data_IF_747414135294
#
_entry.id   IF_747414135294
#
_cell.length_a   1.000
_cell.length_b   1.000
_cell.length_c   1.000
_cell.angle_alpha   90.00
_cell.angle_beta   90.00
_cell.angle_gamma   90.00
#
_symmetry.space_group_name_H-M   'P 1'
#
loop_
_entity.id
_entity.type
_entity.pdbx_description
1 polymer ?
#
# COMPACT_ATOMS: atom_id res chain seq x y z
N UNK A 1 22.12 11.59 -20.60
CA UNK A 1 20.89 11.25 -21.95
C UNK A 1 19.36 11.48 -21.96
N UNK A 2 18.66 12.50 -22.45
CA UNK A 2 17.25 11.73 -22.33
C UNK A 2 16.49 11.20 -23.35
N UNK A 3 15.73 10.60 -23.45
CA UNK A 3 14.44 9.91 -24.36
C UNK A 3 13.27 10.46 -24.01
N UNK A 4 12.18 10.44 -25.29
CA UNK A 4 11.45 10.92 -25.15
C UNK A 4 10.39 9.98 -24.01
N UNK A 5 9.02 10.52 -24.63
CA UNK A 5 8.04 9.61 -23.94
C UNK A 5 8.31 7.65 -24.31
N UNK A 6 7.70 7.13 -23.26
CA UNK A 6 7.58 5.77 -23.10
C UNK A 6 6.54 4.58 -22.74
N UNK A 7 6.28 3.78 -23.04
CA UNK A 7 4.97 3.62 -22.54
C UNK A 7 4.89 1.60 -22.45
N UNK A 8 4.36 1.24 -21.65
CA UNK A 8 4.10 -0.29 -21.61
C UNK A 8 2.38 -0.17 -21.36
N UNK A 9 1.64 -0.37 -22.25
CA UNK A 9 -0.14 -0.54 -22.70
C UNK A 9 -0.30 -1.64 -21.96
N UNK A 10 -1.32 -1.48 -21.87
CA UNK A 10 -2.05 -2.16 -21.54
C UNK A 10 -2.08 -4.02 -22.06
N UNK A 11 -2.81 -4.75 -21.72
CA UNK A 11 -2.65 -5.92 -22.68
C UNK A 11 -4.17 -6.45 -23.23
N UNK A 12 -4.15 -6.20 -24.40
CA UNK A 12 -5.74 -6.68 -24.79
C UNK A 12 -5.61 -7.77 -25.81
N UNK A 13 -6.82 -8.47 -26.19
CA UNK A 13 -6.82 -9.64 -26.99
C UNK A 13 -6.16 -9.35 -28.71
N UNK A 14 -6.47 -8.16 -28.59
CA UNK A 14 -5.58 -7.83 -30.03
C UNK A 14 -4.78 -7.22 -30.25
N UNK A 15 -3.40 -7.48 -29.33
CA UNK A 15 -2.54 -6.96 -29.41
C UNK A 15 -1.21 -7.89 -29.48
N UNK A 16 -0.39 -8.04 -30.45
CA UNK A 16 0.74 -9.17 -30.73
C UNK A 16 1.65 -9.07 -29.19
N UNK A 17 1.84 -10.37 -28.46
CA UNK A 17 2.74 -10.58 -27.63
C UNK A 17 1.43 -10.78 -26.15
N UNK A 18 0.17 -10.16 -26.54
CA UNK A 18 -0.43 -10.39 -24.78
C UNK A 18 -0.52 -11.71 -24.95
N UNK A 19 -0.43 -12.24 -23.91
CA UNK A 19 -1.07 -14.04 -23.79
C UNK A 19 -2.31 -13.61 -22.86
N UNK A 20 -2.34 -12.64 -22.05
CA UNK A 20 -3.18 -12.87 -20.77
C UNK A 20 -3.70 -11.05 -20.90
N UNK A 21 -5.28 -11.29 -21.33
CA UNK A 21 -5.64 -9.88 -20.77
C UNK A 21 -5.64 -9.05 -20.03
N UNK A 22 -5.26 -7.86 -19.28
CA UNK A 22 -4.85 -7.22 -18.37
C UNK A 22 -5.21 -5.47 -18.63
N UNK A 23 -5.49 -4.89 -17.40
CA UNK A 23 -5.18 -3.21 -17.70
C UNK A 23 -4.61 -2.73 -17.62
N UNK A 24 -3.44 -3.20 -16.54
CA UNK A 24 -2.37 -2.79 -15.96
C UNK A 24 -1.63 -1.65 -17.00
N UNK A 25 -1.16 -0.64 -16.75
CA UNK A 25 -0.24 -0.09 -17.68
C UNK A 25 0.81 0.89 -16.99
N UNK A 26 1.78 1.09 -17.60
CA UNK A 26 2.71 2.42 -16.88
C UNK A 26 3.40 3.48 -18.33
N UNK A 27 2.95 4.96 -18.18
CA UNK A 27 3.56 5.20 -19.33
C UNK A 27 4.66 6.52 -18.19
N UNK A 28 5.52 7.32 -19.54
CA UNK A 28 6.15 8.07 -18.78
C UNK A 28 6.40 9.40 -20.23
N UNK A 29 6.76 10.35 -19.40
CA UNK A 29 6.91 11.51 -20.34
C UNK A 29 8.57 11.88 -20.70
N UNK A 30 9.66 11.05 -19.65
CA UNK A 30 10.66 11.00 -20.62
C UNK A 30 11.16 9.71 -19.64
N UNK A 31 12.30 9.69 -20.11
CA UNK A 31 13.73 8.62 -19.00
C UNK A 31 14.93 9.52 -19.35
N UNK A 32 15.53 9.97 -18.05
CA UNK A 32 17.04 10.50 -17.87
C UNK A 32 17.74 9.25 -17.43
N UNK A 33 18.82 9.61 -18.20
CA UNK A 33 19.51 8.33 -18.03
C UNK A 33 21.24 8.57 -18.04
N UNK A 34 21.83 8.86 -16.82
CA UNK A 34 23.25 9.03 -16.36
C UNK A 34 23.93 8.37 -16.01
N UNK A 35 25.49 7.59 -16.32
CA UNK A 35 26.23 7.50 -16.41
C UNK A 35 27.38 7.97 -16.21
N UNK A 36 28.53 7.21 -15.66
CA UNK A 36 30.12 7.74 -16.14
C UNK A 36 30.91 7.17 -17.02
N UNK A 37 31.27 8.36 -17.64
CA UNK A 37 32.22 7.84 -19.01
C UNK A 37 33.73 6.68 -18.88
N UNK A 38 34.15 7.50 -17.93
CA UNK A 38 35.68 7.03 -17.81
C UNK A 38 34.82 5.47 -16.88
N UNK A 39 34.27 5.64 -15.95
CA UNK A 39 34.20 4.08 -15.19
C UNK A 39 33.82 3.32 -16.61
N UNK A 40 33.24 3.82 -17.80
CA UNK A 40 32.95 3.09 -18.56
C UNK A 40 33.86 2.56 -19.77
N UNK A 41 34.80 3.27 -19.57
CA UNK A 41 36.14 2.93 -20.49
C UNK A 41 37.44 2.40 -19.82
N UNK A 42 37.01 1.96 -18.67
CA UNK A 42 38.07 1.41 -17.93
C UNK A 42 37.33 -0.04 -17.24
N UNK A 43 36.43 -0.03 -16.93
CA UNK A 43 35.99 -1.07 -16.36
C UNK A 43 34.71 -2.17 -17.15
N UNK A 44 34.88 -1.16 -18.49
CA UNK A 44 33.85 -2.20 -19.62
C UNK A 44 32.27 -2.53 -18.55
N UNK A 45 32.43 -1.68 -17.44
CA UNK A 45 30.74 -1.48 -16.52
C UNK A 45 30.13 -0.05 -17.41
N UNK A 46 29.13 -0.45 -17.63
CA UNK A 46 28.09 0.60 -17.98
C UNK A 46 26.60 0.92 -16.29
N UNK A 47 27.19 1.61 -15.03
CA UNK A 47 26.48 1.54 -14.33
C UNK A 47 25.71 2.76 -14.73
N UNK A 48 24.19 2.55 -14.66
CA UNK A 48 22.98 3.28 -14.87
C UNK A 48 22.16 3.47 -14.03
N UNK A 49 22.16 4.76 -13.87
CA UNK A 49 21.10 5.82 -12.67
C UNK A 49 19.87 6.53 -14.25
N UNK A 50 18.74 5.65 -13.76
CA UNK A 50 17.86 6.14 -14.25
C UNK A 50 16.74 6.96 -13.27
N UNK A 51 15.83 8.11 -13.79
CA UNK A 51 15.08 8.96 -13.81
C UNK A 51 14.01 8.59 -14.68
N UNK A 52 12.53 8.22 -13.75
CA UNK A 52 11.21 8.43 -14.85
C UNK A 52 10.90 9.83 -14.67
N UNK A 53 10.36 10.35 -15.40
CA UNK A 53 10.16 11.98 -15.22
C UNK A 53 8.47 11.92 -15.84
N UNK A 54 7.61 11.95 -14.78
CA UNK A 54 6.60 12.06 -14.59
C UNK A 54 5.86 10.59 -14.98
N UNK A 55 5.75 9.58 -14.61
CA UNK A 55 5.29 8.62 -14.46
C UNK A 55 3.96 8.45 -14.46
N UNK A 56 3.40 7.61 -15.04
CA UNK A 56 2.00 7.32 -14.94
C UNK A 56 1.79 5.41 -14.83
N UNK A 57 1.23 5.51 -13.75
CA UNK A 57 1.17 3.78 -13.20
C UNK A 57 -0.50 3.65 -13.02
N UNK A 58 -1.11 2.56 -13.91
CA UNK A 58 -2.53 2.31 -13.29
C UNK A 58 -2.19 0.42 -12.88
N UNK A 59 -2.51 0.04 -12.01
CA UNK A 59 -2.76 -1.62 -11.77
C UNK A 59 -3.85 -1.42 -11.03
N UNK A 60 -4.73 -2.93 -11.72
CA UNK A 60 -5.93 -2.95 -11.34
C UNK A 60 -5.86 -4.34 -10.42
N UNK A 61 -6.61 -4.72 -9.42
CA UNK A 61 -7.11 -6.06 -8.82
C UNK A 61 -7.59 -7.29 -9.59
N UNK A 62 -7.11 -8.04 -10.22
CA UNK A 62 -8.26 -9.12 -10.37
C UNK A 62 -9.25 -9.97 -9.26
N UNK A 63 -10.19 -10.72 -9.62
CA UNK A 63 -10.74 -11.72 -8.90
C UNK A 63 -10.69 -12.49 -8.07
N UNK A 64 -9.20 -12.78 -8.33
CA UNK A 64 -8.46 -13.76 -6.96
C UNK A 64 -7.69 -12.61 -6.46
N UNK A 65 -7.94 -11.80 -6.55
CA UNK A 65 -6.94 -10.07 -5.06
C UNK A 65 -5.22 -10.34 -5.80
N UNK A 66 -5.35 -10.61 -7.35
CA UNK A 66 -4.07 -10.51 -7.41
C UNK A 66 -3.63 -9.24 -8.19
N UNK A 67 -2.71 -8.54 -7.72
CA UNK A 67 -2.50 -7.02 -8.37
C UNK A 67 -1.26 -6.69 -9.95
N UNK A 68 -0.87 -8.01 -9.89
CA UNK A 68 0.39 -7.75 -11.12
C UNK A 68 0.24 -10.03 -11.70
N UNK A 69 -0.08 -10.06 -12.71
CA UNK A 69 0.02 -10.99 -13.10
C UNK A 69 1.06 -11.28 -14.56
N UNK A 70 2.09 -9.91 -14.63
CA UNK A 70 2.81 -10.12 -16.01
C UNK A 70 3.89 -10.81 -15.38
N UNK A 71 4.09 -11.80 -16.18
CA UNK A 71 5.57 -12.53 -16.20
C UNK A 71 6.40 -11.83 -17.63
N UNK A 72 7.70 -11.51 -16.90
CA UNK A 72 8.98 -11.27 -17.62
C UNK A 72 9.61 -11.75 -17.70
N UNK A 73 9.67 -12.14 -19.07
CA UNK A 73 10.84 -12.94 -19.53
C UNK A 73 12.60 -12.18 -19.53
N UNK A 74 13.47 -13.17 -18.57
CA UNK A 74 14.85 -12.74 -18.94
C UNK A 74 15.36 -12.96 -20.21
N UNK A 75 15.91 -12.23 -21.03
CA UNK A 75 16.68 -12.23 -21.95
C UNK A 75 18.09 -12.26 -21.80
N UNK A 76 18.67 -13.04 -21.42
CA UNK A 76 20.46 -12.50 -21.23
C UNK A 76 20.81 -12.40 -22.48
N UNK A 77 21.31 -11.30 -23.11
CA UNK A 77 22.11 -11.16 -24.30
C UNK A 77 23.22 -11.24 -23.77
N UNK A 78 24.22 -11.63 -24.63
CA UNK A 78 25.54 -11.97 -24.58
C UNK A 78 26.25 -10.49 -25.04
N UNK A 79 27.03 -10.04 -24.47
CA UNK A 79 27.39 -8.60 -24.99
C UNK A 79 28.70 -8.40 -24.41
N UNK A 80 29.84 -7.91 -25.00
CA UNK A 80 30.86 -7.20 -24.49
C UNK A 80 31.18 -6.18 -23.94
N UNK A 81 30.03 -5.48 -23.32
CA UNK A 81 29.89 -4.39 -22.45
C UNK A 81 28.52 -5.02 -21.48
N UNK A 82 29.08 -5.05 -20.26
CA UNK A 82 28.40 -5.27 -19.07
C UNK A 82 27.37 -3.85 -18.48
N UNK A 83 25.81 -3.77 -18.49
CA UNK A 83 24.66 -3.02 -18.29
C UNK A 83 24.04 -3.59 -17.06
N UNK A 84 24.57 -2.42 -16.00
CA UNK A 84 23.70 -2.56 -14.90
C UNK A 84 22.74 -1.45 -14.46
N UNK A 85 21.70 -1.35 -14.19
CA UNK A 85 20.83 -0.32 -13.13
C UNK A 85 21.62 -0.78 -11.47
N UNK A 86 22.36 0.55 -11.07
CA UNK A 86 22.62 1.46 -9.89
C UNK A 86 21.43 1.82 -9.21
N UNK A 87 20.94 3.33 -10.11
CA UNK A 87 19.72 3.24 -9.41
C UNK A 87 18.70 3.95 -9.99
N UNK A 88 17.18 3.83 -9.65
CA UNK A 88 15.98 4.20 -10.19
C UNK A 88 15.21 4.93 -9.56
N UNK A 89 15.22 6.47 -10.54
CA UNK A 89 14.62 7.90 -9.20
C UNK A 89 13.03 7.53 -10.07
N UNK A 90 12.17 7.89 -9.56
CA UNK A 90 10.54 8.64 -9.87
C UNK A 90 10.48 10.22 -9.82
N UNK A 91 10.21 11.27 -10.70
CA UNK A 91 9.62 12.39 -10.17
C UNK A 91 8.01 12.81 -10.90
N UNK A 92 7.48 13.29 -10.03
CA UNK A 92 6.14 14.05 -9.59
C UNK A 92 5.11 12.54 -10.82
N UNK A 93 5.35 11.56 -9.85
CA UNK A 93 4.46 10.73 -10.58
C UNK A 93 3.17 10.85 -10.30
N UNK A 94 2.06 9.90 -10.91
CA UNK A 94 1.02 9.51 -10.60
C UNK A 94 0.90 8.04 -10.95
N UNK A 95 -0.04 7.15 -9.76
CA UNK A 95 -0.50 5.91 -9.55
C UNK A 95 -2.09 5.85 -9.40
N UNK A 96 -2.22 5.08 -9.98
CA UNK A 96 -3.75 4.75 -9.76
C UNK A 96 -4.02 3.73 -9.77
N UNK A 97 -4.27 2.86 -8.52
CA UNK A 97 -4.50 1.31 -8.37
C UNK A 97 -6.62 1.35 -8.03
N UNK A 98 -6.61 -0.03 -8.68
CA UNK A 98 -7.87 -0.21 -8.67
C UNK A 98 -8.13 -1.32 -7.81
N UNK A 99 -8.21 -1.95 -6.71
CA UNK A 99 -8.89 -3.04 -6.29
C UNK A 99 -10.26 -3.78 -6.92
N UNK A 100 -10.27 -4.63 -6.83
CA UNK A 100 -11.60 -5.63 -7.03
C UNK A 100 -13.21 -5.18 -6.60
N UNK A 101 -13.67 -4.27 -7.87
CA UNK A 101 -15.08 -3.28 -7.74
C UNK A 101 -15.23 -2.22 -6.52
N UNK A 102 -13.59 -1.97 -6.23
CA UNK A 102 -13.22 -1.05 -5.52
C UNK A 102 -13.11 0.24 -6.56
N UNK A 103 -13.69 1.48 -6.04
CA UNK A 103 -13.26 2.18 -6.87
C UNK A 103 -11.58 2.95 -6.33
N UNK A 104 -11.21 3.35 -7.41
CA UNK A 104 -9.74 3.67 -7.85
C UNK A 104 -8.96 4.70 -6.92
N UNK A 105 -7.84 4.72 -6.51
CA UNK A 105 -6.99 5.58 -5.79
C UNK A 105 -6.03 6.61 -6.72
N UNK A 106 -5.61 7.28 -6.66
CA UNK A 106 -4.73 8.20 -6.98
C UNK A 106 -3.63 8.70 -6.14
N UNK A 107 -2.52 8.21 -6.19
CA UNK A 107 -1.15 9.17 -5.29
C UNK A 107 -0.97 10.02 -6.59
N UNK A 108 -0.92 10.94 -6.51
CA UNK A 108 -0.31 12.09 -6.73
C UNK A 108 0.87 12.78 -6.43
N UNK A 109 1.87 13.52 -6.89
CA UNK A 109 3.28 14.16 -6.78
C UNK A 109 4.28 12.72 -6.14
N UNK A 110 4.37 11.46 -6.40
CA UNK A 110 4.50 10.13 -6.09
C UNK A 110 6.08 10.40 -6.73
N UNK A 111 6.98 10.92 -5.70
CA UNK A 111 8.31 11.02 -5.80
C UNK A 111 9.04 9.83 -4.89
N UNK A 112 10.87 9.46 -5.23
CA UNK A 112 11.06 8.23 -4.72
C UNK A 112 12.19 7.69 -5.19
N UNK A 113 12.83 6.70 -4.88
CA UNK A 113 14.19 6.01 -5.70
C UNK A 113 14.26 4.62 -5.01
N UNK A 114 14.78 4.25 -5.93
CA UNK A 114 15.41 2.80 -5.68
C UNK A 114 16.66 2.14 -5.75
N UNK A 115 17.55 1.66 -4.96
CA UNK A 115 18.51 1.52 -5.33
C UNK A 115 18.49 -0.12 -5.45
N UNK A 116 19.88 -0.26 -6.55
CA UNK A 116 19.65 -1.81 -6.95
C UNK A 116 21.46 -2.14 -7.23
N UNK A 117 22.09 -1.20 -6.40
CA UNK A 117 23.54 -1.65 -6.26
C UNK A 117 23.69 -3.01 -5.57
N UNK A 118 23.02 -3.82 -4.93
CA UNK A 118 23.11 -5.03 -4.22
C UNK A 118 21.97 -5.71 -4.54
N UNK A 119 21.84 -6.38 -5.39
CA UNK A 119 20.67 -7.27 -6.10
C UNK A 119 19.76 -8.30 -5.03
N UNK A 120 21.12 -8.70 -3.94
CA UNK A 120 20.39 -9.43 -3.20
C UNK A 120 19.51 -8.51 -1.74
N UNK A 121 19.89 -7.52 -1.43
CA UNK A 121 19.22 -6.38 -0.75
C UNK A 121 18.70 -4.82 -1.77
N UNK A 122 17.13 -4.85 -1.81
CA UNK A 122 16.97 -3.89 -2.35
C UNK A 122 16.29 -2.85 -1.09
N UNK A 123 16.80 -1.90 -1.42
CA UNK A 123 16.42 -0.42 -0.22
C UNK A 123 15.63 0.05 -1.71
N UNK A 124 13.79 0.90 -1.56
CA UNK A 124 13.55 1.81 -1.75
C UNK A 124 12.59 2.99 -0.83
N UNK A 125 12.67 4.25 -1.01
CA UNK A 125 11.60 5.30 -0.63
C UNK A 125 10.65 5.91 -1.41
N UNK A 126 9.65 6.50 -1.22
CA UNK A 126 8.78 6.83 -1.39
C UNK A 126 7.85 7.68 -0.86
N UNK A 127 7.18 9.19 -1.38
CA UNK A 127 6.29 9.63 -0.72
C UNK A 127 4.80 10.36 -1.75
N UNK A 128 3.84 10.80 -1.50
CA UNK A 128 3.03 11.13 -2.45
C UNK A 128 1.92 11.40 -1.97
N UNK A 129 0.94 12.18 -2.35
CA UNK A 129 -0.60 12.46 -1.74
C UNK A 129 -1.37 11.67 -2.45
N UNK A 130 -2.35 11.09 -1.77
CA UNK A 130 -3.60 10.53 -2.04
C UNK A 130 -4.83 11.27 -2.30
N UNK A 131 -5.56 10.99 -3.14
CA UNK A 131 -6.52 11.59 -3.71
C UNK A 131 -7.55 11.21 -2.88
N UNK A 132 -7.93 10.75 -2.07
CA UNK A 132 -8.86 10.94 -0.80
C UNK A 132 -8.54 12.14 0.50
N UNK A 133 -6.96 12.73 0.29
CA UNK A 133 -6.85 13.43 0.86
C UNK A 133 -5.78 13.01 2.07
N UNK A 134 -4.53 13.54 2.32
CA UNK A 134 -3.12 13.44 3.08
C UNK A 134 -1.95 12.87 2.51
N UNK A 135 -1.19 12.78 3.12
CA UNK A 135 0.39 12.31 3.01
C UNK A 135 0.54 11.20 3.31
N UNK A 136 1.70 10.13 2.50
CA UNK A 136 2.04 9.00 2.67
C UNK A 136 3.12 8.94 2.54
N UNK A 137 4.15 8.51 3.62
CA UNK A 137 5.70 8.15 3.01
C UNK A 137 6.04 6.35 3.44
N UNK A 138 6.79 6.00 2.58
CA UNK A 138 7.23 4.61 2.55
C UNK A 138 8.73 4.55 2.31
N UNK A 139 9.14 3.29 3.12
CA UNK A 139 10.89 2.76 2.96
C UNK A 139 10.21 1.32 2.91
N UNK A 140 11.22 1.37 2.52
CA UNK A 140 11.20 -1.03 2.16
C UNK A 140 12.64 -0.82 2.08
N UNK A 141 12.56 -2.26 2.56
CA UNK A 141 13.64 -3.39 2.28
C UNK A 141 12.98 -4.73 1.43
N UNK A 142 14.05 -5.13 0.28
CA UNK A 142 13.76 -6.49 -0.30
C UNK A 142 14.83 -7.30 -0.16
N UNK A 143 15.00 -8.40 0.68
CA UNK A 143 15.83 -9.44 0.59
C UNK A 143 15.60 -10.13 0.01
N UNK A 144 16.24 -10.36 -1.48
CA UNK A 144 15.85 -11.43 -2.42
C UNK A 144 15.83 -12.93 -2.25
N UNK A 145 17.16 -13.20 -1.43
CA UNK A 145 17.62 -14.34 -0.93
C UNK A 145 16.22 -14.85 -0.28
N UNK A 146 15.43 -13.95 0.99
CA UNK A 146 14.92 -14.96 1.44
C UNK A 146 13.73 -14.84 1.30
N UNK A 147 12.99 -13.70 -0.20
CA UNK A 147 12.03 -13.35 -0.42
C UNK A 147 11.02 -12.40 0.73
N UNK A 148 11.60 -11.59 1.30
CA UNK A 148 11.30 -11.11 2.78
C UNK A 148 11.16 -9.44 1.97
N UNK A 149 9.75 -8.50 2.59
CA UNK A 149 9.91 -7.53 2.40
C UNK A 149 9.42 -7.16 3.54
N UNK A 150 9.86 -5.69 4.30
CA UNK A 150 10.14 -5.19 5.12
C UNK A 150 9.12 -3.88 4.66
N UNK A 151 8.22 -3.20 4.85
CA UNK A 151 8.11 -1.71 4.35
C UNK A 151 7.71 -1.04 5.86
N UNK A 152 8.01 0.03 5.77
CA UNK A 152 7.54 0.87 6.90
C UNK A 152 7.17 2.01 6.15
N UNK A 153 6.01 2.87 6.22
CA UNK A 153 5.30 4.44 6.50
C UNK A 153 5.30 4.79 7.49
N UNK A 154 4.74 6.16 7.05
CA UNK A 154 3.91 7.36 7.92
C UNK A 154 2.66 7.79 7.27
N UNK A 155 1.47 7.99 7.52
CA UNK A 155 0.72 8.51 7.10
C UNK A 155 0.05 9.53 8.16
N UNK A 156 -0.21 10.74 7.06
CA UNK A 156 -0.24 11.87 7.80
C UNK A 156 -1.94 12.28 6.99
N UNK A 157 -3.14 13.03 7.93
CA UNK A 157 -4.10 13.39 7.53
C UNK A 157 -4.97 12.59 6.61
N UNK A 158 -4.90 10.80 7.06
CA UNK A 158 -5.26 10.22 5.67
C UNK A 158 -6.84 9.84 5.95
N UNK A 159 -7.65 10.23 4.71
CA UNK A 159 -9.30 9.77 5.32
C UNK A 159 -9.19 7.94 4.84
N UNK A 160 -9.56 7.89 6.10
CA UNK A 160 -9.69 6.64 6.42
C UNK A 160 -10.93 5.47 5.82
N UNK A 161 -12.28 6.16 5.37
CA UNK A 161 -13.30 5.85 4.79
C UNK A 161 -12.83 5.19 2.99
N UNK A 162 -12.43 5.90 2.18
CA UNK A 162 -11.49 5.12 0.95
C UNK A 162 -10.67 4.22 1.48
N UNK A 163 -10.19 4.00 2.00
CA UNK A 163 -9.01 2.99 2.22
C UNK A 163 -9.57 1.94 2.52
N UNK A 164 -11.16 1.51 3.31
CA UNK A 164 -11.45 0.55 3.26
C UNK A 164 -11.17 -0.54 2.13
N UNK A 165 -11.40 -0.37 0.84
CA UNK A 165 -11.26 -1.52 0.31
C UNK A 165 -10.08 -1.89 -0.23
N UNK A 166 -8.67 -1.51 0.42
CA UNK A 166 -7.77 -1.93 -0.19
C UNK A 166 -7.26 -2.96 1.54
N UNK A 167 -7.75 -2.88 2.59
CA UNK A 167 -7.60 -3.88 3.88
C UNK A 167 -8.47 -4.93 3.34
N UNK A 168 -7.85 -6.09 4.36
CA UNK A 168 -8.15 -6.89 4.20
C UNK A 168 -9.60 -7.34 4.87
N UNK A 169 -10.90 -8.03 4.92
CA UNK A 169 -12.10 -7.83 5.66
C UNK A 169 -11.48 -7.64 7.20
N UNK A 170 -11.71 -6.48 7.43
CA UNK A 170 -11.99 -5.86 8.70
C UNK A 170 -13.69 -6.38 9.63
N UNK A 171 -13.49 -6.33 10.71
CA UNK A 171 -14.87 -6.97 11.82
C UNK A 171 -15.74 -5.63 11.91
N UNK A 172 -15.00 -4.33 11.53
CA UNK A 172 -15.49 -3.01 11.79
C UNK A 172 -15.20 -2.50 10.17
N UNK A 173 -16.31 -1.41 10.01
CA UNK A 173 -16.49 -0.47 8.87
C UNK A 173 -16.05 0.87 9.52
N UNK A 174 -15.28 1.54 8.79
CA UNK A 174 -14.78 3.23 9.13
C UNK A 174 -15.54 4.01 8.20
N UNK A 175 -16.81 4.71 8.43
CA UNK A 175 -17.35 5.52 7.62
C UNK A 175 -16.59 7.24 7.36
N UNK A 176 -16.51 7.31 8.76
CA UNK A 176 -15.69 8.14 8.53
C UNK A 176 -14.27 8.68 10.08
N UNK A 177 -13.04 9.08 9.26
CA UNK A 177 -12.03 9.43 10.20
C UNK A 177 -11.11 9.73 9.72
N UNK A 178 -9.99 10.15 10.21
CA UNK A 178 -8.67 10.59 9.34
C UNK A 178 -7.34 9.71 10.78
N UNK A 179 -6.95 9.39 9.55
CA UNK A 179 -6.05 8.24 9.95
C UNK A 179 -4.34 9.01 10.00
N UNK A 180 -3.46 8.92 11.11
CA UNK A 180 -2.28 9.68 11.37
C UNK A 180 -1.81 8.31 12.25
N UNK A 181 -0.42 8.11 11.57
CA UNK A 181 0.12 7.29 12.35
C UNK A 181 1.42 6.29 11.51
N UNK A 182 2.27 5.44 12.38
CA UNK A 182 3.38 4.66 11.83
C UNK A 182 2.66 4.03 11.38
N UNK A 183 3.03 2.99 10.31
CA UNK A 183 2.69 1.39 10.01
C UNK A 183 3.74 0.23 10.05
N UNK A 184 4.23 -0.39 9.90
CA UNK A 184 5.17 -1.72 9.28
C UNK A 184 3.87 -2.97 8.70
N UNK A 185 4.71 -3.16 7.29
CA UNK A 185 4.41 -4.48 7.20
C UNK A 185 5.45 -5.30 6.66
N UNK A 186 5.66 -6.75 7.06
CA UNK A 186 6.10 -7.40 6.43
C UNK A 186 5.52 -8.55 5.88
N UNK A 187 6.04 -8.59 4.65
CA UNK A 187 5.76 -10.21 4.08
C UNK A 187 6.71 -10.74 3.78
N UNK A 188 6.63 -12.16 3.60
CA UNK A 188 7.44 -13.42 3.16
C UNK A 188 6.66 -14.45 2.56
N UNK A 189 6.80 -15.22 1.68
CA UNK A 189 6.60 -16.04 0.96
C UNK A 189 6.04 -17.57 2.03
N UNK A 190 4.61 -18.17 1.91
CA UNK A 190 4.38 -18.74 2.90
C UNK A 190 4.53 -18.42 4.59
N UNK A 191 4.56 -17.55 4.79
CA UNK A 191 4.48 -16.82 6.18
C UNK A 191 3.53 -15.55 6.22
N UNK A 192 2.28 -15.71 7.12
CA UNK A 192 1.56 -14.66 7.64
C UNK A 192 2.40 -13.48 6.90
N UNK A 193 1.14 -12.22 6.44
CA UNK A 193 1.65 -11.21 6.35
C UNK A 193 1.45 -10.70 7.80
N UNK A 194 2.49 -9.87 8.59
CA UNK A 194 2.39 -9.37 9.61
C UNK A 194 2.33 -7.88 9.24
N UNK A 195 1.82 -6.76 10.23
CA UNK A 195 1.42 -5.37 9.69
C UNK A 195 1.34 -4.63 11.04
N UNK A 196 2.10 -3.89 11.68
CA UNK A 196 2.00 -3.86 12.67
C UNK A 196 1.10 -2.36 12.73
N UNK A 197 0.76 -1.64 13.41
CA UNK A 197 -0.01 0.10 13.19
C UNK A 197 0.27 0.85 14.58
N UNK A 198 0.81 1.59 14.61
CA UNK A 198 0.47 2.48 15.95
C UNK A 198 -0.09 4.02 14.92
N UNK A 199 -1.11 4.32 15.61
CA UNK A 199 -2.10 5.30 14.81
C UNK A 199 -2.92 5.68 15.71
N UNK A 200 -3.36 6.66 15.12
CA UNK A 200 -4.94 7.72 15.83
C UNK A 200 -5.87 7.64 14.53
N UNK A 201 -7.00 7.11 14.71
CA UNK A 201 -8.12 7.89 13.95
C UNK A 201 -9.11 8.89 14.99
N UNK A 202 -8.47 10.59 14.32
CA UNK A 202 -8.97 11.15 14.41
C UNK A 202 -10.54 11.35 13.52
N UNK A 203 -11.71 11.96 14.97
CA UNK A 203 -13.15 11.95 14.27
C UNK A 203 -13.94 10.78 13.68
N UNK A 204 -13.74 9.86 14.73
CA UNK A 204 -13.96 8.16 13.92
C UNK A 204 -15.93 8.42 13.86
N UNK A 205 -15.91 7.47 12.96
CA UNK A 205 -17.28 7.10 13.08
C UNK A 205 -17.19 5.41 12.51
N UNK A 206 -17.12 4.48 13.48
CA UNK A 206 -16.96 3.44 13.09
C UNK A 206 -18.38 2.48 13.47
N UNK A 207 -18.73 1.20 12.60
CA UNK A 207 -19.55 -0.18 12.55
C UNK A 207 -19.01 -1.28 12.97
N UNK A 208 -19.58 -1.93 14.19
CA UNK A 208 -19.54 -2.99 13.82
C UNK A 208 -20.30 -3.59 13.73
N UNK A 209 -20.72 -4.51 12.26
CA UNK A 209 -22.02 -5.27 11.90
C UNK A 209 -22.70 -6.68 12.91
N UNK A 210 -21.51 -7.25 13.46
CA UNK A 210 -21.72 -8.65 14.03
C UNK A 210 -22.79 -8.22 15.31
N UNK A 211 -21.91 -7.00 15.84
CA UNK A 211 -22.73 -6.72 17.43
C UNK A 211 -23.64 -5.75 17.35
N UNK A 212 -24.15 -4.99 16.27
CA UNK A 212 -25.01 -3.93 15.86
C UNK A 212 -24.42 -2.77 16.78
N UNK A 213 -23.05 -2.52 17.04
CA UNK A 213 -22.42 -1.40 17.47
C UNK A 213 -22.07 0.02 16.63
N UNK A 214 -22.37 1.05 16.98
CA UNK A 214 -22.05 2.27 16.15
C UNK A 214 -20.94 2.45 17.05
N UNK A 215 -20.05 3.43 17.14
CA UNK A 215 -19.01 3.67 18.19
C UNK A 215 -18.51 5.45 17.01
N UNK A 216 -18.89 6.75 17.37
CA UNK A 216 -18.81 7.99 17.23
C UNK A 216 -17.29 8.44 18.06
N UNK A 217 -16.20 8.63 18.04
CA UNK A 217 -15.55 8.96 18.93
C UNK A 217 -14.72 10.60 18.23
N UNK A 218 -14.09 10.91 19.20
CA UNK A 218 -13.16 12.37 18.87
C UNK A 218 -11.89 11.99 18.35
N UNK A 219 -11.38 10.75 19.20
CA UNK A 219 -9.68 10.08 18.78
C UNK A 219 -10.19 8.99 19.10
N UNK A 220 -9.47 7.63 18.56
CA UNK A 220 -8.96 6.27 18.96
C UNK A 220 -7.47 6.42 18.33
N UNK A 221 -7.37 6.03 19.19
CA UNK A 221 -5.55 5.57 19.56
C UNK A 221 -5.26 4.05 19.18
N UNK A 222 -4.83 3.39 18.13
CA UNK A 222 -4.76 1.88 18.69
C UNK A 222 -3.26 1.50 18.40
N UNK A 223 -3.00 1.35 19.13
CA UNK A 223 -1.53 -0.21 18.76
C UNK A 223 -2.00 -1.17 18.41
N UNK A 224 -2.21 -1.90 16.75
CA UNK A 224 -2.62 -2.77 16.73
C UNK A 224 -1.59 -3.64 16.33
N UNK A 225 -1.37 -5.35 15.91
CA UNK A 225 -0.80 -5.80 15.21
C UNK A 225 -2.08 -7.34 14.29
N UNK A 226 -1.71 -7.18 13.12
CA UNK A 226 -2.53 -7.90 12.27
C UNK A 226 -1.38 -8.77 11.65
N UNK A 227 -2.33 -10.27 11.70
CA UNK A 227 -1.79 -11.07 11.20
C UNK A 227 -2.47 -12.10 9.96
N UNK A 228 -2.26 -12.10 8.86
CA UNK A 228 -3.21 -12.70 7.56
C UNK A 228 -2.44 -13.90 7.26
N UNK A 229 -3.46 -14.74 6.99
CA UNK A 229 -2.77 -15.99 6.41
C UNK A 229 -3.95 -16.61 5.23
N UNK A 230 -3.61 -16.85 4.08
CA UNK A 230 -4.81 -17.57 3.22
C UNK A 230 -5.22 -18.67 3.52
N UNK A 231 -6.73 -18.36 3.55
CA UNK A 231 -7.61 -19.11 4.08
C UNK A 231 -7.98 -19.52 5.53
N UNK A 232 -7.15 -18.47 6.28
CA UNK A 232 -7.66 -18.16 7.70
C UNK A 232 -7.82 -17.12 7.85
N UNK A 233 -8.67 -16.89 9.20
CA UNK A 233 -9.40 -15.80 9.89
C UNK A 233 -8.50 -14.54 10.35
N UNK A 234 -8.61 -13.49 9.45
CA UNK A 234 -7.65 -12.39 10.01
C UNK A 234 -7.30 -12.47 11.69
N UNK A 235 -6.31 -12.43 12.16
CA UNK A 235 -5.89 -12.46 13.07
C UNK A 235 -5.28 -11.14 13.82
N UNK A 236 -6.28 -10.73 15.02
CA UNK A 236 -6.09 -9.11 15.16
C UNK A 236 -5.92 -9.30 16.84
N UNK A 237 -4.33 -8.15 17.47
CA UNK A 237 -4.36 -7.92 18.63
C UNK A 237 -3.84 -6.69 18.94
N UNK A 238 -4.01 -6.28 20.46
CA UNK A 238 -3.58 -5.15 20.65
C UNK A 238 -4.47 -4.53 21.33
N UNK A 239 -4.30 -3.14 21.31
CA UNK A 239 -4.73 -1.90 22.50
C UNK A 239 -5.33 -1.03 21.60
N UNK A 240 -6.40 -0.30 21.90
CA UNK A 240 -7.26 0.46 21.21
C UNK A 240 -7.86 1.38 22.36
N UNK A 241 -7.18 2.89 22.65
CA UNK A 241 -8.09 3.62 23.46
C UNK A 241 -9.06 5.14 22.77
N UNK A 242 -9.83 5.30 23.49
CA UNK A 242 -10.98 5.85 23.02
C UNK A 242 -11.21 6.93 23.72
N UNK A 243 -11.41 7.99 23.44
CA UNK A 243 -11.22 9.10 24.05
C UNK A 243 -12.32 10.35 23.37
N UNK A 244 -13.67 10.61 24.31
CA UNK A 244 -14.96 11.50 24.63
C UNK A 244 -15.43 10.92 23.17
N UNK A 245 -15.99 9.77 23.66
CA UNK A 245 -16.82 8.52 22.32
C UNK A 245 -18.19 8.98 22.96
N UNK A 246 -18.80 8.03 21.91
CA UNK A 246 -20.10 7.91 22.22
C UNK A 246 -20.30 6.26 21.40
N UNK A 247 -21.19 5.18 22.07
CA UNK A 247 -21.14 4.10 21.51
C UNK A 247 -22.83 4.18 21.48
N UNK A 248 -23.96 3.37 20.30
CA UNK A 248 -24.96 3.03 20.38
C UNK A 248 -24.40 1.31 20.23
N UNK A 249 -24.97 1.37 21.38
CA UNK A 249 -25.26 -0.35 22.38
C UNK A 249 -26.54 -1.16 22.09
N UNK A 250 -26.55 -2.47 21.63
CA UNK A 250 -27.85 -3.40 21.80
C UNK A 250 -28.03 -3.29 23.03
N UNK A 251 -29.36 -3.54 23.65
CA UNK A 251 -29.54 -2.95 25.34
C UNK A 251 -29.37 -4.63 25.98
N UNK A 252 -29.71 -5.74 24.84
CA UNK A 252 -29.17 -7.15 25.05
C UNK A 252 -27.70 -7.53 25.26
N UNK A 253 -27.27 -7.05 25.13
CA UNK A 253 -25.42 -7.11 25.05
C UNK A 253 -25.15 -6.43 26.72
N UNK A 254 -26.02 -5.29 27.07
CA UNK A 254 -25.71 -4.81 28.66
C UNK A 254 -26.58 -5.83 29.78
N UNK A 255 -27.81 -6.05 29.27
CA UNK A 255 -28.80 -6.27 30.22
C UNK A 255 -29.53 -7.86 30.08
N UNK A 256 -29.06 -8.41 28.80
CA UNK A 256 -28.82 -10.05 28.44
C UNK A 256 -30.42 -10.11 28.60
N UNK A 257 -31.47 -9.00 28.05
CA UNK A 257 -32.98 -8.89 28.73
C UNK A 257 -33.64 -9.41 27.00
N UNK A 258 -32.98 -9.57 26.36
CA UNK A 258 -33.21 -9.96 24.71
C UNK A 258 -34.33 -8.37 23.95
N UNK A 259 -34.06 -7.51 24.68
CA UNK A 259 -34.74 -6.37 23.86
C UNK A 259 -33.64 -5.87 23.33
N UNK A 260 -34.32 -5.32 21.62
CA UNK A 260 -33.48 -4.83 20.76
C UNK A 260 -33.74 -3.35 20.66
N UNK A 261 -33.95 -2.98 22.36
CA UNK A 261 -33.51 -1.07 22.18
C UNK A 261 -32.02 -1.28 21.91
N UNK A 262 -31.40 0.44 21.29
CA UNK A 262 -30.40 0.73 21.77
C UNK A 262 -29.72 1.70 22.59
N UNK A 263 -28.96 1.70 23.22
CA UNK A 263 -28.53 1.97 24.65
C UNK A 263 -27.79 3.34 24.15
N UNK A 264 -27.58 4.47 24.22
CA UNK A 264 -26.92 5.49 23.90
C UNK A 264 -25.98 5.66 24.78
N UNK A 265 -24.50 5.30 25.28
CA UNK A 265 -23.39 5.73 25.88
C UNK A 265 -22.72 6.86 25.90
N UNK A 266 -22.26 7.64 26.42
CA UNK A 266 -22.01 9.01 26.15
C UNK A 266 -20.48 9.14 27.07
N UNK A 267 -19.60 9.62 26.43
CA UNK A 267 -18.46 10.23 27.82
C UNK A 267 -17.39 8.81 27.50
N UNK A 268 -17.67 8.10 26.91
CA UNK A 268 -17.24 6.56 27.28
C UNK A 268 -15.21 6.96 26.56
N UNK A 269 -14.84 6.06 27.53
CA UNK A 269 -13.14 6.69 28.15
C UNK A 269 -12.89 4.88 28.22
N UNK A 270 -11.65 4.24 27.67
CA UNK A 270 -11.22 3.08 28.31
C UNK A 270 -10.37 2.41 26.92
N UNK A 271 -9.98 1.78 27.45
CA UNK A 271 -8.99 0.29 26.61
C UNK A 271 -9.62 -0.98 26.01
N UNK A 272 -9.55 -1.36 25.30
CA UNK A 272 -10.18 -2.30 24.40
C UNK A 272 -8.84 -3.10 24.13
N UNK A 273 -9.47 -4.62 24.51
CA UNK A 273 -7.53 -5.41 24.09
C UNK A 273 -8.50 -6.55 23.58
N UNK A 274 -7.77 -6.90 22.09
CA UNK A 274 -8.06 -7.30 20.80
C UNK A 274 -7.15 -8.85 21.34
#
# INVERSE_FOLDING_TARGET
>A
MRFGPSEIPACRANLPGCAIADADSASMKALKIEFNLWQLLSSRNLDLKITLVQPQLFLDQNAEGQWLITKTQKKDSPSWLKIRLDQLHWQAGEVRLQPWKVPSRHLTQFEGNLDVTDLKNLNFGAQGQIDSGGQITVSGDWQNTERRLTLKGNAQDLRAAPLMGFLPQLPFNVYQGRLQGDFQIQYQPQHPLGINLDATLANADLWIPKQAIRVRSKAIKADVQLQSQPGQPLGIKGDAWLSTSQADIPEDLILKNNRQRSQRLTQLRGTLNF
#
